data_IF_001341065229
#
_entry.id   IF_001341065229
#
_cell.length_a   1.000
_cell.length_b   1.000
_cell.length_c   1.000
_cell.angle_alpha   90.00
_cell.angle_beta   90.00
_cell.angle_gamma   90.00
#
_symmetry.space_group_name_H-M   'P 1'
#
loop_
_entity.id
_entity.type
_entity.pdbx_description
1 polymer ?
#
# COMPACT_ATOMS: atom_id res chain seq x y z
N UNK A 1 18.24 -3.76 15.37
CA UNK A 1 18.54 -2.68 15.95
C UNK A 1 18.32 -1.70 15.43
N UNK A 2 18.02 -0.37 16.28
CA UNK A 2 16.54 0.55 16.07
C UNK A 2 17.53 1.37 14.82
N UNK A 3 18.39 1.35 14.95
CA UNK A 3 18.95 1.90 13.49
C UNK A 3 18.78 1.82 12.18
N UNK A 4 18.22 0.32 11.55
CA UNK A 4 18.09 -0.81 11.10
C UNK A 4 16.75 -0.74 10.71
N UNK A 5 16.30 -0.12 9.23
CA UNK A 5 15.50 0.23 8.58
C UNK A 5 14.83 -1.34 7.79
N UNK A 6 15.50 -2.25 7.99
CA UNK A 6 14.97 -3.38 7.33
C UNK A 6 13.78 -4.30 7.76
N UNK A 7 14.05 -4.62 9.16
CA UNK A 7 13.14 -5.43 9.44
C UNK A 7 11.80 -4.65 9.68
N UNK A 8 11.71 -3.56 9.70
CA UNK A 8 10.16 -2.67 9.37
C UNK A 8 9.62 -2.57 8.48
N UNK A 9 10.52 -2.61 7.36
CA UNK A 9 10.59 -2.46 6.27
C UNK A 9 9.47 -3.83 5.52
N UNK A 10 9.99 -4.81 6.24
CA UNK A 10 9.62 -6.11 5.59
C UNK A 10 8.55 -6.91 6.51
N UNK A 11 7.78 -5.89 7.52
CA UNK A 11 6.61 -6.59 8.12
C UNK A 11 6.42 -6.01 7.27
N UNK A 12 6.08 -4.70 6.59
CA UNK A 12 5.22 -3.57 6.11
C UNK A 12 4.92 -4.56 4.90
N UNK A 13 6.05 -5.70 3.89
CA UNK A 13 5.89 -6.09 2.42
C UNK A 13 5.13 -7.17 3.07
N UNK A 14 4.98 -8.20 3.61
CA UNK A 14 4.73 -9.35 4.52
C UNK A 14 2.91 -9.05 4.69
N UNK A 15 2.90 -8.06 5.54
CA UNK A 15 1.99 -7.37 6.00
C UNK A 15 0.56 -7.01 4.33
N UNK A 16 1.73 -6.37 3.35
CA UNK A 16 0.67 -5.78 2.52
C UNK A 16 0.41 -7.13 1.63
N UNK A 17 1.18 -8.12 1.49
CA UNK A 17 1.34 -9.18 0.58
C UNK A 17 0.25 -10.25 0.74
N UNK A 18 0.03 -10.24 2.38
CA UNK A 18 -1.15 -10.79 3.02
C UNK A 18 -2.77 -10.11 2.85
N UNK A 19 -2.88 -9.01 3.03
CA UNK A 19 -3.56 -7.59 2.38
C UNK A 19 -4.21 -7.73 1.04
N UNK A 20 -3.41 -8.21 0.27
CA UNK A 20 -2.99 -8.20 -1.03
C UNK A 20 -4.29 -9.56 -1.69
N UNK A 21 -3.63 -10.60 -1.37
CA UNK A 21 -4.07 -12.01 -1.07
C UNK A 21 -5.48 -11.91 -0.76
N UNK A 22 -6.29 -11.35 0.13
CA UNK A 22 -7.32 -11.23 1.16
C UNK A 22 -8.38 -9.96 -0.04
N UNK A 23 -7.57 -9.20 -0.35
CA UNK A 23 -8.40 -8.48 -1.65
C UNK A 23 -8.97 -8.98 -2.40
N UNK A 24 -7.89 -9.62 -3.42
CA UNK A 24 -7.93 -10.83 -4.55
C UNK A 24 -8.77 -11.83 -4.26
N UNK A 25 -8.74 -12.41 -3.42
CA UNK A 25 -9.79 -13.78 -3.17
C UNK A 25 -11.54 -13.05 -3.20
N UNK A 26 -11.45 -11.71 -2.16
CA UNK A 26 -12.46 -11.39 -1.78
C UNK A 26 -13.77 -10.80 -3.27
N UNK A 27 -12.63 -10.28 -3.97
CA UNK A 27 -12.92 -9.73 -5.55
C UNK A 27 -13.38 -10.62 -6.07
N UNK A 28 -12.45 -11.68 -6.80
CA UNK A 28 -12.65 -12.92 -7.34
C UNK A 28 -13.98 -14.10 -6.63
N UNK A 29 -14.42 -14.21 -5.49
CA UNK A 29 -15.02 -14.90 -5.31
C UNK A 29 -16.91 -14.10 -5.62
N UNK A 30 -16.76 -12.54 -5.58
CA UNK A 30 -17.78 -12.10 -5.34
C UNK A 30 -17.93 -11.71 -7.18
N UNK A 31 -17.11 -11.70 -8.14
CA UNK A 31 -17.08 -11.29 -9.38
C UNK A 31 -17.68 -13.22 -10.42
N UNK A 32 -17.55 -14.35 -9.00
CA UNK A 32 -17.77 -15.16 -9.65
C UNK A 32 -19.90 -15.21 -9.38
N UNK A 33 -20.48 -14.38 -8.53
CA UNK A 33 -21.32 -14.51 -8.29
C UNK A 33 -22.37 -13.48 -8.70
N UNK A 34 -21.80 -12.75 -9.21
CA UNK A 34 -21.94 -11.11 -9.97
C UNK A 34 -20.94 -10.94 -11.47
N UNK A 35 -21.46 -12.07 -12.22
CA UNK A 35 -20.72 -11.96 -13.89
C UNK A 35 -21.04 -10.90 -14.50
N UNK A 36 -22.33 -9.83 -13.91
CA UNK A 36 -22.44 -8.81 -14.91
C UNK A 36 -22.06 -7.58 -14.30
N UNK A 37 -21.43 -7.44 -12.76
CA UNK A 37 -21.21 -6.32 -11.60
C UNK A 37 -19.99 -6.99 -11.74
N UNK A 38 -19.05 -7.38 -11.90
CA UNK A 38 -17.28 -7.43 -11.67
C UNK A 38 -16.94 -6.30 -11.03
N UNK A 39 -16.17 -6.91 -9.93
CA UNK A 39 -15.71 -5.70 -9.23
C UNK A 39 -13.97 -5.69 -9.62
N UNK A 40 -13.16 -5.03 -10.05
CA UNK A 40 -12.06 -5.55 -10.45
C UNK A 40 -10.86 -4.58 -9.94
N UNK A 41 -9.96 -4.40 -9.58
CA UNK A 41 -8.79 -3.48 -9.02
C UNK A 41 -8.37 -2.82 -10.10
N UNK A 42 -8.67 -0.97 -10.22
CA UNK A 42 -8.48 -0.40 -8.96
C UNK A 42 -10.27 -0.15 -8.52
N UNK A 43 -11.22 -0.39 -8.68
CA UNK A 43 -12.87 -0.40 -8.52
C UNK A 43 -13.44 -0.45 -7.16
N UNK A 44 -13.39 0.51 -6.50
CA UNK A 44 -13.85 0.31 -5.40
C UNK A 44 -14.86 -0.63 -4.89
N UNK A 45 -14.58 -1.53 -3.65
CA UNK A 45 -15.02 -2.71 -3.28
C UNK A 45 -16.68 -1.94 -2.74
N UNK A 46 -17.64 -3.16 -2.82
CA UNK A 46 -18.52 -2.77 -2.77
C UNK A 46 -19.32 -2.55 -0.76
N UNK A 47 -19.70 -2.11 -0.40
CA UNK A 47 -19.64 -1.81 0.98
C UNK A 47 -19.47 -3.43 1.74
N UNK A 48 -20.58 -4.28 1.23
CA UNK A 48 -20.31 -5.26 2.37
C UNK A 48 -18.63 -6.31 1.78
N UNK A 49 -18.54 -5.85 1.20
CA UNK A 49 -16.68 -6.52 1.02
C UNK A 49 -16.33 -5.54 1.68
N UNK A 50 -16.09 -4.36 1.27
CA UNK A 50 -15.45 -3.69 2.54
C UNK A 50 -15.24 -3.26 3.37
N UNK A 51 -16.73 -3.60 4.28
CA UNK A 51 -16.90 -4.32 5.43
C UNK A 51 -15.72 -5.65 5.99
N UNK A 52 -16.15 -6.49 5.17
CA UNK A 52 -15.42 -7.78 5.47
C UNK A 52 -14.10 -7.67 5.17
N UNK A 53 -13.30 -6.79 4.21
CA UNK A 53 -12.02 -6.86 4.17
C UNK A 53 -11.29 -6.14 5.03
N UNK A 54 -11.85 -5.05 6.15
CA UNK A 54 -11.82 -3.92 6.86
C UNK A 54 -11.93 -5.31 8.22
N UNK A 55 -12.50 -5.74 8.17
CA UNK A 55 -12.39 -6.84 9.50
C UNK A 55 -11.44 -7.59 9.60
N UNK A 56 -11.46 -8.28 8.55
CA UNK A 56 -10.32 -9.48 8.31
C UNK A 56 -8.84 -8.80 8.25
N UNK A 57 -8.56 -7.66 7.88
CA UNK A 57 -7.46 -7.21 7.14
C UNK A 57 -6.82 -5.68 8.07
N UNK A 58 -8.07 -5.57 8.53
CA UNK A 58 -7.79 -3.67 8.94
C UNK A 58 -6.23 -3.42 9.83
N UNK A 59 -6.21 -4.66 10.79
CA UNK A 59 -5.36 -4.54 12.11
C UNK A 59 -3.50 -4.49 11.13
N UNK A 60 -3.79 -5.50 10.25
CA UNK A 60 -2.54 -5.68 9.85
C UNK A 60 -2.48 -4.53 8.72
N UNK A 61 -3.13 -4.02 7.94
CA UNK A 61 -2.78 -2.78 6.75
C UNK A 61 -2.55 -1.58 8.17
N UNK A 62 -3.13 -1.40 9.34
CA UNK A 62 -2.61 -0.67 10.41
C UNK A 62 -1.31 -0.41 10.66
N UNK A 63 -0.85 -1.86 10.49
CA UNK A 63 0.93 -2.33 11.53
C UNK A 63 1.62 -1.91 10.51
N UNK A 64 1.04 -2.36 8.87
CA UNK A 64 1.95 -1.89 7.84
C UNK A 64 2.73 -0.39 7.44
N UNK A 65 1.52 0.20 7.71
CA UNK A 65 1.37 2.12 7.74
C UNK A 65 2.45 2.29 9.15
N UNK A 66 2.61 1.14 10.01
CA UNK A 66 3.12 1.97 11.36
C UNK A 66 4.37 1.58 10.97
N UNK A 67 4.65 0.23 10.49
CA UNK A 67 6.22 -0.37 9.97
C UNK A 67 6.91 0.34 9.43
N UNK A 68 6.47 0.91 8.16
CA UNK A 68 6.95 1.77 6.80
C UNK A 68 7.15 2.86 6.97
N UNK A 69 6.63 3.35 8.03
CA UNK A 69 6.86 4.92 8.76
C UNK A 69 7.82 4.83 9.55
N UNK A 70 7.70 3.79 10.23
CA UNK A 70 9.69 3.65 11.12
C UNK A 70 10.50 3.35 9.94
N UNK A 71 10.41 2.32 9.04
CA UNK A 71 11.32 2.32 8.02
C UNK A 71 11.89 3.56 7.19
N UNK A 72 11.17 4.33 7.26
CA UNK A 72 11.33 5.57 6.37
C UNK A 72 11.74 7.08 7.37
N UNK A 73 11.41 6.66 8.77
CA UNK A 73 11.63 7.37 9.81
C UNK A 73 13.00 7.13 10.11
N UNK A 74 13.81 5.84 10.22
CA UNK A 74 15.14 5.30 9.97
C UNK A 74 15.72 5.85 8.62
N UNK A 75 15.91 5.74 7.88
CA UNK A 75 16.22 5.81 6.47
C UNK A 75 15.23 6.89 5.30
N UNK A 76 15.47 8.24 5.32
CA UNK A 76 14.21 9.19 4.31
C UNK A 76 14.21 8.66 3.20
N UNK A 77 15.11 8.38 2.53
CA UNK A 77 15.41 8.05 1.04
C UNK A 77 15.14 6.64 0.77
N UNK A 78 14.68 5.81 1.95
CA UNK A 78 14.07 4.50 1.69
C UNK A 78 13.07 3.85 0.43
N UNK A 79 13.71 4.47 -0.61
CA UNK A 79 12.25 4.51 -2.16
C UNK A 79 11.24 3.14 -1.60
N UNK A 80 12.04 2.28 -1.53
CA UNK A 80 11.28 0.89 -1.39
C UNK A 80 10.16 0.87 -0.24
N UNK A 81 10.42 1.52 0.64
CA UNK A 81 9.73 1.61 1.68
C UNK A 81 8.56 2.20 1.61
N UNK A 82 8.75 3.37 1.00
CA UNK A 82 7.87 4.51 0.12
C UNK A 82 7.22 3.78 -0.45
N UNK A 83 7.71 3.61 -1.52
CA UNK A 83 6.53 2.85 -2.74
C UNK A 83 5.92 1.60 -1.82
N UNK A 84 5.90 0.52 -1.43
CA UNK A 84 5.49 -0.57 -0.52
C UNK A 84 4.34 0.80 0.98
N UNK A 85 4.61 1.61 0.94
CA UNK A 85 3.57 2.24 1.89
C UNK A 85 2.45 3.14 0.96
N UNK A 86 2.78 3.24 -0.32
CA UNK A 86 2.17 3.81 -1.37
C UNK A 86 0.76 2.70 -1.65
N UNK A 87 1.61 1.53 -1.57
CA UNK A 87 0.59 0.20 -1.95
C UNK A 87 -0.24 -0.13 -0.62
N UNK A 88 0.13 0.28 0.26
CA UNK A 88 -0.83 -0.35 2.00
C UNK A 88 -2.02 0.67 2.09
N UNK A 89 -1.54 2.05 1.19
CA UNK A 89 -2.87 3.16 1.51
C UNK A 89 -3.95 2.75 0.57
N UNK A 90 -3.47 2.25 -0.54
CA UNK A 90 -4.61 1.67 -1.52
C UNK A 90 -5.24 0.52 -0.84
N UNK A 91 -4.42 -0.24 0.01
CA UNK A 91 -5.13 -1.41 0.12
C UNK A 91 -6.12 -0.68 1.85
N UNK A 92 -5.81 0.32 2.23
CA UNK A 92 -6.80 1.21 3.11
C UNK A 92 -7.90 2.04 1.99
N UNK A 93 -7.35 2.36 0.80
CA UNK A 93 -8.34 2.95 0.79
C UNK A 93 -9.87 2.08 0.19
N UNK A 94 -9.61 1.15 -0.11
CA UNK A 94 -10.15 -0.66 -0.09
C UNK A 94 -11.48 -0.41 0.71
N UNK A 95 -10.65 -0.03 2.42
CA UNK A 95 -11.46 -0.05 3.20
C UNK A 95 -12.54 1.44 3.85
N UNK A 96 -12.19 2.08 2.83
CA UNK A 96 -12.66 3.44 3.44
C UNK A 96 -14.25 3.24 2.48
N UNK A 97 -14.89 4.55 2.68
CA UNK A 97 -15.99 5.44 2.36
C UNK A 97 -15.68 5.44 1.29
N UNK A 98 -16.44 6.48 -0.11
CA UNK A 98 -16.17 6.85 -1.04
C UNK A 98 -16.38 8.39 -0.67
N UNK A 99 -16.07 8.86 0.47
CA UNK A 99 -15.60 10.08 1.08
C UNK A 99 -14.51 10.42 1.75
N UNK A 100 -13.95 8.98 2.27
CA UNK A 100 -12.46 9.01 2.91
C UNK A 100 -11.44 8.67 1.30
N UNK A 101 -11.58 7.66 0.68
CA UNK A 101 -11.10 7.09 -0.70
C UNK A 101 -10.27 8.32 -0.87
N UNK A 102 -10.72 8.86 -1.78
CA UNK A 102 -9.89 10.37 -2.27
C UNK A 102 -8.86 10.99 -2.17
N UNK A 103 -8.63 10.86 -0.50
CA UNK A 103 -7.68 11.54 0.10
C UNK A 103 -6.45 10.52 0.26
N UNK A 104 -6.81 9.57 0.29
CA UNK A 104 -5.64 8.48 0.69
C UNK A 104 -5.12 7.86 -0.92
N UNK A 105 -6.13 7.89 -2.19
CA UNK A 105 -5.36 7.66 -3.24
C UNK A 105 -4.39 9.17 -3.43
N UNK A 106 -4.59 9.97 -3.01
CA UNK A 106 -3.82 11.48 -4.03
C UNK A 106 -2.48 10.98 -2.75
N UNK A 107 -2.49 10.54 -1.42
CA UNK A 107 -1.35 10.41 -0.48
C UNK A 107 -0.80 9.07 -0.93
N UNK A 108 -1.23 8.00 -1.76
CA UNK A 108 -0.50 7.16 -2.26
C UNK A 108 0.11 7.45 -3.85
N UNK A 109 -0.38 8.53 -4.65
CA UNK A 109 -0.29 9.10 -5.54
C UNK A 109 1.31 9.79 -5.28
N UNK A 110 1.12 11.13 -4.49
CA UNK A 110 2.24 11.74 -3.78
C UNK A 110 3.45 10.72 -3.64
N UNK A 111 3.27 9.76 -3.05
CA UNK A 111 4.36 9.18 -2.22
C UNK A 111 4.81 8.32 -4.09
N UNK A 112 4.12 8.25 -4.51
CA UNK A 112 5.07 7.32 -5.89
C UNK A 112 5.69 8.25 -6.68
N UNK A 113 5.17 10.00 -6.72
CA UNK A 113 5.77 10.99 -7.25
C UNK A 113 7.43 11.16 -6.59
N UNK A 114 7.65 10.98 -4.69
CA UNK A 114 7.98 11.15 -4.22
C UNK A 114 9.90 10.21 -4.32
N UNK A 115 9.15 8.47 -4.95
CA UNK A 115 10.08 7.53 -5.16
C UNK A 115 10.58 7.89 -6.61
N UNK A 116 9.84 8.18 -7.42
CA UNK A 116 10.62 9.15 -8.84
C UNK A 116 11.49 9.82 -8.73
N UNK A 117 11.27 10.95 -7.60
CA UNK A 117 12.47 12.06 -7.22
C UNK A 117 13.40 11.28 -6.95
N UNK A 118 13.81 10.33 -5.93
CA UNK A 118 14.42 9.47 -5.32
C UNK A 118 15.55 9.09 -6.15
N UNK A 119 14.40 7.99 -7.06
CA UNK A 119 15.34 7.10 -7.85
C UNK A 119 15.76 8.22 -8.99
N UNK A 120 15.46 8.95 -9.40
CA UNK A 120 16.06 9.97 -10.50
C UNK A 120 17.35 10.64 -9.59
N UNK A 121 17.12 11.47 -8.73
CA UNK A 121 18.55 11.79 -7.92
C UNK A 121 19.82 10.24 -7.53
N UNK A 122 19.47 9.22 -7.65
CA UNK A 122 20.40 8.08 -7.66
C UNK A 122 20.93 7.88 -8.52
N UNK A 123 20.22 7.66 -9.82
CA UNK A 123 20.48 7.59 -10.97
C UNK A 123 21.87 8.47 -11.56
N UNK A 124 21.30 10.30 -11.01
CA UNK A 124 21.98 11.60 -11.76
C UNK A 124 22.95 10.76 -10.85
N UNK A 125 23.48 10.72 -9.18
CA UNK A 125 24.33 10.86 -8.43
C UNK A 125 25.18 9.53 -9.58
N UNK A 126 24.98 8.11 -9.71
CA UNK A 126 25.21 7.14 -9.92
C UNK A 126 26.17 7.35 -11.05
N UNK A 127 25.65 8.46 -12.10
CA UNK A 127 25.97 8.66 -13.36
C UNK A 127 27.39 9.80 -13.25
N UNK A 128 27.38 10.80 -12.01
CA UNK A 128 28.48 11.34 -12.17
C UNK A 128 29.61 10.87 -11.76
N UNK A 129 29.64 9.55 -11.04
CA UNK A 129 30.42 8.64 -10.37
C UNK A 129 31.20 7.73 -11.25
N UNK A 130 30.91 7.88 -12.53
CA UNK A 130 31.47 6.74 -13.74
C UNK A 130 31.76 7.30 -14.31
#
# INVERSE_FOLDING_TARGET
SPNDAEPYYWVGVINWTLARRANDELRQAYNVENPRKQVKDPDPLPEKLRTQFTEQQGALVDEALQMLDKAVQVRPEYADAIAYKSLVLRMKADMSDAAGRPALEKEADALLEQVKAIKSKEAAEKAAKS
#
